data_IF_122415331577
#
_entry.id   IF_122415331577
#
_cell.length_a   1.000
_cell.length_b   1.000
_cell.length_c   1.000
_cell.angle_alpha   90.00
_cell.angle_beta   90.00
_cell.angle_gamma   90.00
#
_symmetry.space_group_name_H-M   'P 1'
#
loop_
_entity.id
_entity.type
_entity.pdbx_description
1 polymer ?
#
# COMPACT_ATOMS: atom_id res chain seq x y z
N UNK A 1 -1.35 -34.21 5.04
CA UNK A 1 -0.95 -33.89 3.09
C UNK A 1 -0.23 -32.32 3.39
N UNK A 2 1.02 -32.06 2.11
CA UNK A 2 1.71 -31.19 2.87
C UNK A 2 1.02 -29.78 2.21
N UNK A 3 0.96 -28.83 3.62
CA UNK A 3 0.40 -27.95 3.51
C UNK A 3 1.07 -26.96 2.33
N UNK A 4 -0.56 -26.20 1.66
CA UNK A 4 -1.15 -25.66 0.62
C UNK A 4 0.34 -24.22 0.79
N UNK A 5 0.96 -24.05 0.02
CA UNK A 5 1.76 -22.80 -0.06
C UNK A 5 1.78 -21.90 -1.27
N UNK A 6 1.85 -20.72 -1.40
CA UNK A 6 2.15 -19.92 -2.03
C UNK A 6 3.91 -19.23 -1.96
N UNK A 7 4.10 -18.42 -2.88
CA UNK A 7 4.91 -17.49 -2.97
C UNK A 7 4.32 -16.45 -3.60
N UNK A 8 4.57 -15.40 -2.27
CA UNK A 8 4.27 -14.08 -2.67
C UNK A 8 5.48 -13.36 -3.09
N UNK A 9 5.67 -12.40 -4.16
CA UNK A 9 7.14 -11.56 -4.40
C UNK A 9 6.43 -10.25 -5.14
N UNK A 10 7.28 -9.41 -4.01
CA UNK A 10 7.24 -7.69 -4.06
C UNK A 10 7.91 -7.22 -4.64
N UNK A 11 7.84 -6.60 -5.80
CA UNK A 11 8.53 -5.89 -6.57
C UNK A 11 8.62 -4.50 -6.80
N UNK A 12 9.80 -4.09 -5.72
CA UNK A 12 10.28 -2.77 -6.12
C UNK A 12 10.87 -2.50 -6.76
N UNK A 13 11.14 -0.59 -6.75
CA UNK A 13 12.12 -0.30 -7.59
C UNK A 13 13.85 0.07 -7.16
N UNK A 14 14.04 -0.63 -5.79
CA UNK A 14 15.23 -0.92 -5.20
C UNK A 14 15.42 -2.32 -4.99
N UNK A 15 14.72 -2.82 -4.59
CA UNK A 15 14.82 -4.21 -4.25
C UNK A 15 13.48 -5.26 -5.06
N UNK A 16 13.86 -6.91 -4.75
CA UNK A 16 12.69 -7.43 -5.08
C UNK A 16 12.82 -8.87 -3.45
N UNK A 17 11.44 -8.41 -2.81
CA UNK A 17 10.97 -9.42 -1.62
C UNK A 17 10.25 -10.39 -1.98
N UNK A 18 10.76 -11.95 -1.52
CA UNK A 18 9.77 -13.11 -1.73
C UNK A 18 9.74 -13.78 -0.61
N UNK A 19 8.67 -14.49 -0.58
CA UNK A 19 8.09 -14.70 0.84
C UNK A 19 7.22 -16.01 0.57
N UNK A 20 7.35 -17.31 1.10
CA UNK A 20 6.86 -18.53 1.30
C UNK A 20 5.63 -18.29 2.27
N UNK A 21 4.36 -18.71 1.74
CA UNK A 21 3.21 -18.04 2.16
C UNK A 21 2.23 -19.28 2.52
N UNK A 22 1.66 -20.10 4.26
CA UNK A 22 1.12 -21.16 4.23
C UNK A 22 -0.98 -20.53 3.74
N UNK A 23 -1.61 -21.57 4.03
CA UNK A 23 -2.76 -21.24 3.74
C UNK A 23 -3.20 -20.57 4.38
N UNK A 24 -2.79 -20.40 6.14
CA UNK A 24 -3.49 -19.12 6.86
C UNK A 24 -2.60 -18.18 6.38
N UNK A 25 -1.98 -17.83 5.89
CA UNK A 25 -1.53 -16.21 5.27
C UNK A 25 -0.49 -16.02 6.05
N UNK A 26 0.04 -16.98 6.69
CA UNK A 26 1.40 -16.86 7.40
C UNK A 26 2.60 -16.93 6.75
N UNK A 27 3.70 -15.75 6.93
CA UNK A 27 4.67 -16.21 6.18
C UNK A 27 5.93 -16.55 7.08
N UNK A 28 6.21 -18.20 5.99
CA UNK A 28 6.78 -19.21 6.53
C UNK A 28 8.45 -18.69 6.64
N UNK A 29 9.03 -17.98 5.56
CA UNK A 29 10.26 -17.82 5.26
C UNK A 29 10.38 -16.49 4.06
N UNK A 30 11.66 -15.86 4.14
CA UNK A 30 11.52 -14.33 3.05
C UNK A 30 12.92 -14.23 3.15
N UNK A 31 13.07 -14.21 1.66
CA UNK A 31 14.22 -13.43 0.59
C UNK A 31 14.27 -12.53 -0.16
N UNK A 32 15.06 -11.67 -0.29
CA UNK A 32 15.02 -10.64 -0.65
C UNK A 32 16.59 -10.40 -1.72
N UNK A 33 16.43 -9.64 -2.66
CA UNK A 33 17.88 -9.06 -3.37
C UNK A 33 17.39 -7.88 -4.11
N UNK A 34 18.65 -7.16 -4.42
CA UNK A 34 18.53 -5.80 -5.32
C UNK A 34 18.14 -5.94 -5.90
N UNK A 35 17.10 -4.79 -6.57
CA UNK A 35 16.45 -4.43 -7.92
C UNK A 35 17.49 -3.28 -8.51
N UNK A 36 17.73 -3.53 -10.00
CA UNK A 36 18.38 -2.16 -11.04
C UNK A 36 17.00 -1.85 -12.01
N UNK A 37 16.17 -0.97 -11.34
CA UNK A 37 14.91 -0.65 -11.98
C UNK A 37 15.12 -0.34 -13.82
N UNK A 38 16.51 0.51 -13.51
CA UNK A 38 16.79 1.21 -14.43
C UNK A 38 17.84 0.61 -15.88
N UNK A 39 18.12 -0.46 -15.08
CA UNK A 39 18.34 -2.17 -16.01
C UNK A 39 17.29 -2.55 -17.53
N UNK A 40 17.90 -2.92 -18.18
CA UNK A 40 17.31 -3.58 -19.00
C UNK A 40 16.36 -5.04 -18.20
N UNK A 41 15.27 -5.32 -19.37
CA UNK A 41 14.10 -6.04 -19.03
C UNK A 41 14.63 -7.05 -18.45
N UNK A 42 15.77 -7.86 -19.21
CA UNK A 42 15.84 -9.01 -18.34
C UNK A 42 16.75 -8.98 -17.17
N UNK A 43 18.01 -7.93 -16.95
CA UNK A 43 18.50 -7.89 -15.50
C UNK A 43 17.37 -7.57 -14.41
N UNK A 44 16.07 -6.60 -14.39
CA UNK A 44 14.85 -6.45 -13.79
C UNK A 44 14.52 -7.84 -13.33
N UNK A 45 14.21 -8.29 -14.59
CA UNK A 45 13.50 -9.83 -14.19
C UNK A 45 14.56 -11.02 -13.37
N UNK A 46 15.93 -11.29 -13.66
CA UNK A 46 16.49 -11.78 -13.26
C UNK A 46 16.63 -11.64 -11.50
N UNK A 47 15.91 -10.15 -10.99
CA UNK A 47 16.16 -9.74 -9.58
C UNK A 47 14.38 -10.77 -9.43
N UNK A 48 13.59 -10.72 -9.66
CA UNK A 48 12.63 -11.89 -9.47
C UNK A 48 12.71 -12.94 -9.65
N UNK A 49 13.54 -13.80 -10.45
CA UNK A 49 14.12 -15.10 -10.51
C UNK A 49 15.18 -15.55 -8.59
N UNK A 50 15.54 -14.45 -9.07
CA UNK A 50 17.32 -14.21 -8.08
C UNK A 50 15.94 -14.69 -6.24
N UNK A 51 15.02 -13.79 -6.01
CA UNK A 51 14.55 -13.64 -4.88
C UNK A 51 13.88 -15.37 -4.82
N UNK A 52 13.12 -15.65 -6.04
CA UNK A 52 12.19 -16.56 -5.55
C UNK A 52 13.25 -18.33 -5.31
N UNK A 53 14.24 -18.02 -6.50
CA UNK A 53 15.77 -18.81 -6.30
C UNK A 53 16.10 -19.05 -4.77
N UNK A 54 16.50 -17.69 -3.95
CA UNK A 54 17.06 -17.66 -2.76
C UNK A 54 16.24 -18.48 -1.77
N UNK A 55 14.55 -17.75 -1.89
CA UNK A 55 13.67 -18.59 -1.32
C UNK A 55 13.42 -20.24 -1.28
N UNK A 56 13.90 -20.99 -2.54
CA UNK A 56 13.95 -22.56 -2.40
C UNK A 56 15.36 -22.97 -2.10
N UNK A 57 16.71 -22.22 -1.96
CA UNK A 57 17.73 -22.73 -1.53
C UNK A 57 17.60 -22.62 0.08
N UNK A 58 16.82 -21.47 0.65
CA UNK A 58 16.31 -21.71 2.25
C UNK A 58 15.21 -22.79 2.92
N UNK A 59 14.47 -22.51 1.73
CA UNK A 59 13.58 -23.88 1.87
C UNK A 59 13.31 -25.20 0.78
N UNK A 60 14.42 -25.72 0.62
CA UNK A 60 14.26 -27.09 -0.48
C UNK A 60 13.31 -27.77 -1.18
N UNK A 61 12.74 -28.17 0.15
CA UNK A 61 11.29 -29.06 0.29
C UNK A 61 10.18 -28.36 -0.23
N UNK A 62 10.00 -27.25 0.10
CA UNK A 62 8.79 -25.93 -0.42
C UNK A 62 8.91 -25.86 -2.05
N UNK A 63 9.71 -26.26 -2.65
CA UNK A 63 9.46 -26.49 -3.76
C UNK A 63 8.55 -27.31 -4.73
N UNK A 64 8.43 -28.62 -4.15
CA UNK A 64 7.10 -29.76 -4.48
C UNK A 64 5.98 -28.88 -4.05
N UNK A 65 6.08 -28.49 -2.87
CA UNK A 65 4.86 -27.67 -1.81
C UNK A 65 3.64 -26.59 -2.76
N UNK A 66 5.09 -25.87 -3.23
CA UNK A 66 3.90 -24.51 -4.03
C UNK A 66 3.36 -24.87 -4.62
N UNK A 67 1.91 -24.17 -4.55
CA UNK A 67 1.06 -24.41 -5.91
C UNK A 67 0.85 -23.00 -7.08
N UNK A 68 1.56 -21.89 -6.57
CA UNK A 68 1.64 -21.04 -7.61
C UNK A 68 2.87 -19.86 -6.67
N UNK A 69 2.98 -18.69 -7.71
CA UNK A 69 3.93 -17.48 -7.62
C UNK A 69 2.90 -16.88 -7.97
N UNK A 70 2.73 -15.79 -7.19
CA UNK A 70 1.75 -14.30 -6.98
C UNK A 70 3.07 -13.41 -6.80
N UNK A 71 2.54 -12.28 -8.01
CA UNK A 71 3.44 -11.14 -7.62
C UNK A 71 2.55 -10.20 -7.65
N UNK A 72 2.95 -8.77 -6.74
CA UNK A 72 2.94 -7.81 -7.22
C UNK A 72 3.61 -6.81 -7.36
N UNK A 73 3.24 -5.85 -8.05
CA UNK A 73 4.29 -4.55 -8.81
C UNK A 73 3.55 -3.23 -8.88
N UNK A 74 4.29 -2.06 -8.99
CA UNK A 74 4.24 -0.90 -9.08
C UNK A 74 3.43 -1.21 -10.55
N UNK A 75 1.87 -0.63 -10.51
CA UNK A 75 2.07 -0.35 -11.65
C UNK A 75 1.77 1.40 -13.00
N UNK A 76 1.19 1.37 -13.95
CA UNK A 76 0.83 0.51 -14.72
C UNK A 76 0.71 -1.09 -15.15
N UNK A 77 -0.29 -2.16 -14.91
CA UNK A 77 0.07 -3.07 -15.59
C UNK A 77 -1.80 -3.65 -15.95
N UNK A 78 -1.77 -5.16 -16.57
CA UNK A 78 -3.04 -5.47 -16.58
C UNK A 78 -3.05 -6.66 -15.78
N UNK A 79 -3.50 -6.59 -14.74
CA UNK A 79 -3.72 -8.02 -14.09
C UNK A 79 -4.51 -9.50 -14.58
N UNK A 80 -5.03 -9.17 -15.70
CA UNK A 80 -6.21 -9.87 -16.35
C UNK A 80 -4.75 -11.21 -17.51
N UNK A 81 -3.76 -10.66 -17.92
CA UNK A 81 -2.46 -10.88 -18.63
C UNK A 81 -1.13 -11.19 -17.98
N UNK A 82 -1.43 -10.05 -16.52
CA UNK A 82 -0.01 -10.25 -16.14
C UNK A 82 1.24 -9.49 -17.22
N UNK A 83 0.79 -8.48 -17.77
CA UNK A 83 1.67 -7.89 -18.16
C UNK A 83 2.01 -6.42 -17.61
N UNK A 84 3.12 -5.95 -17.27
CA UNK A 84 3.59 -4.51 -16.65
C UNK A 84 4.20 -3.74 -17.78
N UNK A 85 2.99 -3.03 -18.19
CA UNK A 85 2.93 -1.81 -18.65
C UNK A 85 3.97 -0.58 -18.93
N UNK A 86 4.00 0.15 -18.56
CA UNK A 86 5.00 1.40 -17.92
C UNK A 86 5.12 1.69 -16.94
N UNK A 87 5.41 1.19 -16.06
CA UNK A 87 5.44 1.72 -14.81
C UNK A 87 6.79 2.77 -14.63
N UNK A 88 6.44 4.06 -13.50
CA UNK A 88 7.43 5.31 -13.64
C UNK A 88 8.67 4.22 -12.77
N UNK A 89 7.83 3.78 -11.85
CA UNK A 89 9.35 3.18 -10.72
C UNK A 89 10.43 2.16 -11.13
N UNK A 90 9.62 1.58 -12.48
CA UNK A 90 10.28 0.31 -12.96
C UNK A 90 10.44 0.60 -14.24
N UNK A 91 11.39 1.71 -14.90
CA UNK A 91 11.44 1.87 -15.95
C UNK A 91 12.09 0.83 -17.35
N UNK A 92 13.31 -0.37 -16.54
CA UNK A 92 13.30 -1.49 -17.29
C UNK A 92 11.87 -2.28 -17.90
N UNK A 93 10.73 -1.83 -17.50
CA UNK A 93 9.70 -2.80 -17.99
C UNK A 93 9.01 -2.19 -18.60
N UNK A 94 8.70 -2.47 -19.99
CA UNK A 94 7.42 -1.75 -21.11
C UNK A 94 6.97 -2.64 -21.81
N UNK A 95 6.07 -3.06 -21.58
CA UNK A 95 4.80 -3.97 -21.75
C UNK A 95 5.61 -5.44 -21.35
N UNK A 96 6.01 -5.86 -20.27
CA UNK A 96 6.51 -6.72 -20.24
C UNK A 96 6.25 -7.84 -19.61
N UNK A 97 5.78 -9.18 -19.82
CA UNK A 97 4.83 -10.15 -19.86
C UNK A 97 5.01 -11.13 -18.42
N UNK A 98 5.41 -10.30 -17.18
CA UNK A 98 6.10 -10.67 -15.94
C UNK A 98 5.25 -11.59 -15.62
N UNK A 99 3.57 -11.81 -15.90
CA UNK A 99 3.20 -13.06 -15.31
C UNK A 99 4.22 -14.72 -16.32
N UNK A 100 4.09 -14.33 -17.27
CA UNK A 100 4.34 -15.24 -19.11
C UNK A 100 5.45 -15.92 -18.31
N UNK A 101 6.35 -14.94 -17.72
CA UNK A 101 7.99 -14.90 -17.73
C UNK A 101 8.42 -15.87 -16.99
N UNK A 102 7.42 -15.81 -15.75
CA UNK A 102 7.86 -16.12 -14.22
C UNK A 102 7.15 -17.41 -14.17
N UNK A 103 5.96 -17.75 -14.65
CA UNK A 103 5.55 -19.05 -15.21
C UNK A 103 6.19 -20.05 -16.00
N UNK A 104 7.02 -19.83 -17.51
CA UNK A 104 7.85 -20.46 -18.03
C UNK A 104 9.19 -20.51 -16.60
N UNK A 105 9.60 -20.33 -16.08
CA UNK A 105 11.04 -19.81 -15.21
C UNK A 105 10.45 -20.92 -14.23
N UNK A 106 9.62 -21.25 -13.45
CA UNK A 106 9.28 -22.20 -13.13
C UNK A 106 8.26 -22.99 -12.39
N UNK A 107 7.52 -23.00 -14.10
CA UNK A 107 6.29 -24.30 -14.40
C UNK A 107 5.37 -23.96 -12.98
N UNK A 108 5.04 -23.01 -12.39
CA UNK A 108 4.08 -22.62 -11.62
C UNK A 108 2.76 -21.84 -12.21
N UNK A 109 1.67 -21.95 -12.09
CA UNK A 109 0.61 -20.71 -12.00
C UNK A 109 1.08 -19.57 -11.36
N UNK A 110 0.98 -18.00 -12.65
CA UNK A 110 1.69 -17.01 -12.15
C UNK A 110 0.43 -15.88 -11.73
N UNK A 111 0.24 -15.32 -11.06
CA UNK A 111 -0.77 -13.94 -11.23
C UNK A 111 -0.20 -12.68 -10.56
N UNK A 112 -0.55 -11.44 -11.36
CA UNK A 112 0.37 -10.14 -11.06
C UNK A 112 -0.94 -9.24 -10.87
N UNK A 113 -0.78 -8.46 -10.13
CA UNK A 113 -1.60 -7.18 -9.54
C UNK A 113 -0.95 -6.39 -9.09
N UNK A 114 -1.27 -5.36 -9.03
CA UNK A 114 -0.63 -3.62 -7.85
C UNK A 114 -0.66 -4.08 -6.65
N UNK A 115 0.17 -3.64 -6.30
CA UNK A 115 0.73 -4.10 -4.61
C UNK A 115 -0.73 -3.40 -3.71
N UNK A 116 -1.35 -2.50 -4.15
CA UNK A 116 -2.09 -1.85 -3.07
C UNK A 116 -4.24 -3.08 -3.10
N UNK A 117 -4.17 -3.68 -4.31
CA UNK A 117 -4.88 -4.61 -4.98
C UNK A 117 -4.74 -5.44 -4.10
N UNK A 118 -2.90 -6.19 -4.51
CA UNK A 118 -2.69 -7.34 -3.76
C UNK A 118 -2.57 -7.39 -1.71
N UNK A 119 -2.49 -6.05 -1.51
CA UNK A 119 -2.40 -5.97 -0.26
C UNK A 119 -3.90 -5.92 0.26
N UNK A 120 -4.82 -5.21 0.01
CA UNK A 120 -6.20 -5.44 0.35
C UNK A 120 -6.87 -6.65 0.15
N UNK A 121 -6.72 -7.62 -0.78
CA UNK A 121 -6.59 -9.20 -0.98
C UNK A 121 -5.77 -9.69 0.12
N UNK A 122 -5.26 -9.66 0.45
CA UNK A 122 -4.22 -10.24 1.84
C UNK A 122 -4.90 -9.96 2.90
N UNK A 123 -5.60 -8.44 3.37
CA UNK A 123 -6.40 -7.93 4.42
C UNK A 123 -7.43 -8.79 4.69
N UNK A 124 -8.44 -9.20 3.10
CA UNK A 124 -9.74 -9.50 3.35
C UNK A 124 -10.11 -10.74 3.39
N UNK A 125 -8.73 -12.04 2.88
CA UNK A 125 -8.70 -13.08 3.26
C UNK A 125 -8.03 -13.82 4.65
N UNK A 126 -7.21 -13.01 5.01
CA UNK A 126 -6.36 -13.42 6.18
C UNK A 126 -6.04 -12.33 7.29
N UNK A 127 -6.04 -10.89 6.66
CA UNK A 127 -5.53 -10.12 8.04
C UNK A 127 -6.72 -9.50 8.75
N UNK A 128 -7.05 -8.15 8.72
CA UNK A 128 -7.88 -7.14 9.60
C UNK A 128 -8.99 -7.34 9.16
N UNK A 129 -9.29 -7.25 7.72
CA UNK A 129 -10.93 -7.83 6.99
C UNK A 129 -11.06 -9.04 6.96
N UNK A 130 -10.58 -9.95 7.28
CA UNK A 130 -11.20 -11.62 7.69
C UNK A 130 -12.19 -11.56 7.55
N UNK A 131 -13.18 -12.42 7.07
CA UNK A 131 -14.41 -12.79 7.76
C UNK A 131 -15.64 -11.31 6.57
N UNK A 132 -15.56 -10.08 6.57
CA UNK A 132 -15.79 -9.35 5.21
C UNK A 132 -15.67 -9.22 3.54
N UNK A 133 -16.83 -9.41 3.75
CA UNK A 133 -17.28 -9.38 2.12
C UNK A 133 -16.64 -8.25 1.26
N UNK A 134 -17.37 -6.81 1.86
CA UNK A 134 -17.38 -5.73 1.36
C UNK A 134 -15.56 -4.97 1.73
N UNK A 135 -14.45 -5.11 1.31
CA UNK A 135 -13.55 -4.50 2.04
C UNK A 135 -12.37 -3.38 1.42
N UNK A 136 -12.64 -2.02 1.52
CA UNK A 136 -11.84 -1.01 1.63
C UNK A 136 -10.62 -1.25 1.99
N UNK A 137 -9.27 -1.19 1.01
CA UNK A 137 -7.79 -0.95 1.43
C UNK A 137 -7.41 0.30 1.34
N UNK A 138 -6.79 1.26 2.50
CA UNK A 138 -5.70 1.89 1.53
C UNK A 138 -4.05 1.74 2.46
N UNK A 139 -3.20 2.12 1.70
CA UNK A 139 -1.96 2.15 2.24
C UNK A 139 -0.97 3.51 2.04
N UNK A 140 -1.03 4.20 3.13
CA UNK A 140 -0.29 5.69 3.02
C UNK A 140 0.92 5.66 3.80
N UNK A 141 1.68 5.85 2.57
CA UNK A 141 3.16 6.19 2.75
C UNK A 141 4.19 7.28 1.95
N UNK A 142 5.07 6.66 0.97
CA UNK A 142 5.57 7.93 -0.16
C UNK A 142 4.18 8.53 -0.60
N UNK A 143 3.11 7.75 -1.19
CA UNK A 143 2.34 7.89 -2.22
C UNK A 143 0.68 7.28 -1.14
N UNK A 144 -0.13 7.42 -1.76
CA UNK A 144 -1.91 6.56 -1.29
C UNK A 144 -2.18 5.73 -2.39
N UNK A 145 -2.27 4.16 -2.54
CA UNK A 145 -2.56 3.36 -2.94
C UNK A 145 -3.56 2.89 -2.19
N UNK A 146 -4.42 2.23 -3.39
CA UNK A 146 -6.01 1.83 -2.56
C UNK A 146 -6.43 0.51 -3.36
N UNK A 147 -7.32 -0.63 -2.71
CA UNK A 147 -7.51 -1.96 -3.50
C UNK A 147 -9.27 -1.93 -2.48
N UNK A 148 -9.67 -2.54 -3.48
CA UNK A 148 -11.51 -2.62 -3.68
C UNK A 148 -11.24 -4.12 -3.60
N UNK A 149 -12.09 -4.81 -2.69
CA UNK A 149 -11.90 -6.27 -2.68
C UNK A 149 -14.02 -6.71 -2.28
N UNK A 150 -14.69 -7.11 -3.05
CA UNK A 150 -15.95 -7.29 -3.11
C UNK A 150 -15.86 -9.04 -3.01
N UNK A 151 -16.44 -9.78 -2.18
CA UNK A 151 -16.90 -11.14 -1.97
C UNK A 151 -15.41 -11.84 -2.09
N UNK A 152 -14.15 -11.92 -1.42
CA UNK A 152 -13.06 -12.33 -1.43
C UNK A 152 -12.22 -11.84 -3.00
N UNK A 153 -12.76 -10.83 -4.05
CA UNK A 153 -12.20 -10.70 -5.26
C UNK A 153 -11.92 -9.04 -5.12
N UNK A 154 -10.61 -8.92 -6.71
CA UNK A 154 -10.34 -8.01 -6.41
C UNK A 154 -11.01 -6.82 -7.04
N UNK A 155 -11.31 -5.78 -7.38
CA UNK A 155 -12.55 -5.34 -8.25
C UNK A 155 -11.27 -4.40 -9.54
N UNK A 156 -10.70 -4.61 -10.34
CA UNK A 156 -10.50 -3.98 -11.41
C UNK A 156 -10.71 -3.45 -12.17
N UNK A 157 -12.11 -3.55 -12.27
CA UNK A 157 -12.51 -1.95 -13.38
C UNK A 157 -13.01 -2.65 -14.60
N UNK A 158 -12.85 -2.25 -15.71
CA UNK A 158 -12.98 -2.09 -16.96
C UNK A 158 -11.73 -2.08 -16.94
N UNK A 159 -10.44 -1.42 -16.89
CA UNK A 159 -9.46 -2.05 -17.54
C UNK A 159 -8.08 -2.50 -16.86
N UNK A 160 -8.56 -2.86 -15.48
CA UNK A 160 -7.62 -2.72 -13.96
C UNK A 160 -6.78 -1.82 -13.48
N UNK A 161 -7.72 -0.98 -14.00
CA UNK A 161 -7.63 0.70 -13.22
C UNK A 161 -8.54 1.25 -12.41
N UNK A 162 -9.57 0.78 -11.71
CA UNK A 162 -10.33 0.63 -10.21
C UNK A 162 -8.88 0.51 -9.45
N UNK A 163 -9.40 1.05 -8.48
CA UNK A 163 -8.59 1.41 -7.21
C UNK A 163 -7.52 2.46 -7.15
N UNK A 164 -7.66 3.73 -8.13
CA UNK A 164 -6.59 4.97 -8.02
C UNK A 164 -7.26 5.76 -6.67
N UNK A 165 -7.99 5.42 -6.02
CA UNK A 165 -8.57 6.47 -5.19
C UNK A 165 -7.24 7.28 -4.15
N UNK A 166 -6.23 6.82 -3.95
CA UNK A 166 -5.04 8.31 -4.00
C UNK A 166 -5.37 9.51 -4.83
N UNK A 167 -5.63 8.86 -6.09
CA UNK A 167 -5.89 10.05 -6.89
C UNK A 167 -6.93 11.04 -7.04
N UNK A 168 -8.00 10.54 -5.70
CA UNK A 168 -9.49 10.96 -6.33
C UNK A 168 -9.04 12.71 -5.27
N UNK A 169 -9.06 13.72 -6.32
CA UNK A 169 -9.64 14.99 -5.94
C UNK A 169 -10.75 15.32 -4.61
N UNK A 170 -9.84 16.40 -3.74
CA UNK A 170 -10.78 16.52 -2.45
C UNK A 170 -10.40 18.12 -2.44
N UNK A 171 -9.71 18.53 -2.92
CA UNK A 171 -9.60 20.18 -2.99
C UNK A 171 -9.00 20.50 -4.57
N UNK A 172 -9.92 20.93 -5.54
CA UNK A 172 -10.04 21.36 -6.93
C UNK A 172 -9.25 22.03 -6.86
N UNK A 173 -9.04 23.03 -5.99
CA UNK A 173 -8.25 24.66 -5.72
C UNK A 173 -7.08 24.07 -4.99
N UNK A 174 -6.51 23.03 -4.53
CA UNK A 174 -5.38 22.66 -3.71
C UNK A 174 -4.30 22.41 -4.73
N UNK A 175 -3.00 21.68 -4.17
CA UNK A 175 -1.57 21.21 -5.28
C UNK A 175 -1.47 20.90 -6.49
N UNK A 176 -0.82 21.12 -7.21
CA UNK A 176 -0.68 20.18 -7.99
C UNK A 176 -0.10 18.81 -7.71
N UNK A 177 -0.80 17.65 -8.34
CA UNK A 177 -0.19 16.15 -7.70
C UNK A 177 -0.03 15.73 -9.41
N UNK A 178 1.41 14.89 -9.06
CA UNK A 178 2.05 13.79 -9.93
C UNK A 178 1.52 13.88 -10.89
N UNK A 179 -0.11 13.11 -10.88
CA UNK A 179 -0.70 12.70 -11.97
C UNK A 179 -1.55 13.91 -12.71
N UNK A 180 -0.78 15.09 -12.61
CA UNK A 180 -1.59 16.00 -13.60
C UNK A 180 -2.96 16.90 -12.61
N UNK A 181 -3.18 16.39 -12.10
CA UNK A 181 -4.79 16.51 -11.08
C UNK A 181 -4.78 17.44 -10.37
N UNK A 182 -5.24 18.17 -9.78
CA UNK A 182 -5.00 19.51 -8.55
C UNK A 182 -5.62 18.47 -7.26
N UNK A 183 -5.27 18.74 -6.32
CA UNK A 183 -5.83 18.54 -4.74
C UNK A 183 -6.39 16.99 -4.83
N UNK A 184 -5.31 15.75 -5.03
CA UNK A 184 -5.85 14.39 -4.85
C UNK A 184 -5.10 14.48 -3.14
N UNK A 185 -5.79 13.75 -2.55
CA UNK A 185 -5.78 13.31 -1.30
C UNK A 185 -4.34 12.77 -1.05
N UNK A 186 -3.66 11.82 -1.69
CA UNK A 186 -2.21 11.84 -2.05
C UNK A 186 -1.38 12.95 -1.62
N UNK A 187 -1.77 13.88 -2.32
CA UNK A 187 -0.46 15.48 -2.77
C UNK A 187 -0.89 15.68 -1.21
N UNK A 188 -2.00 15.47 -0.65
CA UNK A 188 -2.54 16.33 0.70
C UNK A 188 -1.93 15.21 1.85
N UNK A 189 -2.28 14.15 2.13
CA UNK A 189 -2.35 12.88 2.85
C UNK A 189 -0.56 12.31 3.42
N UNK A 190 -0.21 12.14 2.12
CA UNK A 190 1.12 11.17 1.85
C UNK A 190 2.21 11.70 3.09
N UNK A 191 2.67 10.94 3.19
CA UNK A 191 4.28 10.76 4.10
C UNK A 191 4.87 12.40 3.55
N UNK A 192 5.38 12.53 2.17
CA UNK A 192 6.08 13.72 2.11
C UNK A 192 4.79 15.07 1.98
N UNK A 193 3.42 14.71 1.61
CA UNK A 193 2.99 16.02 2.27
C UNK A 193 2.85 16.01 3.61
N UNK A 194 2.70 15.71 4.57
CA UNK A 194 2.63 15.79 6.41
C UNK A 194 4.08 16.38 6.34
N UNK A 195 5.10 16.18 5.71
CA UNK A 195 5.95 16.40 5.59
C UNK A 195 6.34 18.04 5.33
N UNK A 196 5.52 18.14 3.98
CA UNK A 196 5.77 19.91 3.59
C UNK A 196 4.96 20.45 4.27
N UNK A 197 3.60 20.13 5.16
CA UNK A 197 2.58 20.63 6.10
C UNK A 197 3.86 21.25 7.28
N UNK A 198 4.37 20.09 7.85
CA UNK A 198 4.79 20.42 8.87
C UNK A 198 6.03 21.60 9.16
N UNK A 199 6.95 21.52 7.67
CA UNK A 199 7.77 22.75 6.88
C UNK A 199 7.09 24.05 7.12
N UNK A 200 6.00 23.92 6.61
CA UNK A 200 5.46 25.56 6.22
C UNK A 200 5.14 26.03 7.59
N UNK A 201 4.70 25.18 8.24
CA UNK A 201 4.17 25.64 9.85
C UNK A 201 5.35 26.17 10.78
N UNK A 202 6.36 25.11 10.45
CA UNK A 202 7.63 25.57 10.96
C UNK A 202 8.25 26.91 10.79
N UNK A 203 8.18 26.87 9.62
CA UNK A 203 8.76 28.42 8.41
C UNK A 203 8.13 29.42 9.10
N UNK A 204 6.47 29.59 9.52
CA UNK A 204 5.58 30.36 9.81
C UNK A 204 5.27 30.55 11.38
N UNK A 205 6.58 29.92 11.79
CA UNK A 205 6.57 30.24 13.76
C UNK A 205 7.61 30.60 13.67
N UNK A 206 7.99 31.35 15.03
CA UNK A 206 9.13 31.18 15.49
C UNK A 206 9.33 30.53 17.21
N UNK A 207 8.32 29.77 16.90
CA UNK A 207 8.11 28.87 18.26
C UNK A 207 8.99 27.76 18.61
N UNK A 208 9.57 27.21 19.44
CA UNK A 208 10.76 25.96 19.17
C UNK A 208 9.54 24.43 19.33
N UNK A 209 9.97 23.78 18.52
CA UNK A 209 8.99 22.59 17.80
C UNK A 209 10.36 21.39 18.09
N UNK A 210 9.77 20.18 18.79
CA UNK A 210 10.10 18.67 18.98
C UNK A 210 10.75 18.19 17.28
N UNK A 211 9.55 18.30 16.25
CA UNK A 211 9.87 18.14 14.95
C UNK A 211 11.02 18.33 14.40
N UNK A 212 11.40 19.99 14.70
CA UNK A 212 12.29 20.54 14.35
C UNK A 212 14.01 19.89 15.01
N UNK A 213 13.72 19.57 16.29
CA UNK A 213 14.77 18.92 16.99
C UNK A 213 15.03 17.42 16.64
N UNK A 214 14.01 16.82 16.23
CA UNK A 214 14.26 15.06 15.91
C UNK A 214 14.36 15.57 14.44
N UNK A 215 14.25 16.66 13.54
CA UNK A 215 15.07 16.10 11.62
C UNK A 215 16.39 16.84 12.38
N UNK A 216 17.30 16.83 13.36
CA UNK A 216 18.29 17.51 13.50
C UNK A 216 18.48 19.11 13.44
N UNK A 217 17.29 20.03 13.43
CA UNK A 217 17.77 21.58 13.43
C UNK A 217 17.22 22.00 12.18
N UNK A 218 17.12 21.00 10.75
CA UNK A 218 17.03 22.06 9.88
C UNK A 218 15.57 21.61 9.65
N UNK A 219 15.10 22.66 8.66
CA UNK A 219 13.64 22.55 8.02
C UNK A 219 13.33 21.24 7.11
N UNK A 220 14.50 21.60 6.08
CA UNK A 220 14.58 20.76 4.63
C UNK A 220 14.64 19.06 5.69
N UNK A 221 15.65 18.93 6.10
CA UNK A 221 15.52 17.38 7.59
C UNK A 221 14.10 16.94 7.90
N UNK A 222 13.20 17.51 7.59
CA UNK A 222 11.83 17.01 8.39
C UNK A 222 10.78 16.18 7.18
N UNK A 223 10.77 15.11 7.86
CA UNK A 223 10.17 14.12 7.64
C UNK A 223 8.59 13.68 8.19
N UNK A 224 7.92 12.74 7.55
CA UNK A 224 6.71 12.09 8.49
C UNK A 224 6.80 11.81 9.51
N UNK A 225 7.71 10.71 9.69
CA UNK A 225 8.16 10.14 11.36
C UNK A 225 8.73 10.94 11.96
N UNK A 226 9.32 12.14 11.94
CA UNK A 226 9.63 13.49 13.32
C UNK A 226 8.06 13.79 13.58
N UNK A 227 7.56 13.86 12.55
CA UNK A 227 6.02 14.63 13.11
C UNK A 227 4.95 13.59 13.84
N UNK A 228 5.19 11.63 13.34
CA UNK A 228 4.53 11.36 14.31
C UNK A 228 5.17 11.30 15.71
N UNK A 229 6.96 11.10 15.63
CA UNK A 229 7.05 10.71 16.80
C UNK A 229 6.90 12.07 17.68
N UNK A 230 7.41 13.20 17.21
CA UNK A 230 7.21 14.46 18.29
C UNK A 230 5.77 14.42 18.58
N UNK A 231 4.57 13.96 17.62
CA UNK A 231 3.18 13.84 17.81
C UNK A 231 2.60 13.42 19.45
N UNK A 232 3.75 11.91 19.63
CA UNK A 232 3.47 11.15 20.69
C UNK A 232 4.28 11.91 22.23
N UNK A 233 5.14 13.04 21.87
CA UNK A 233 5.93 13.33 22.66
C UNK A 233 5.38 14.80 22.85
N UNK A 234 3.89 14.74 22.59
CA UNK A 234 2.61 15.90 22.80
C UNK A 234 3.30 17.63 22.59
N UNK A 235 3.95 17.24 20.93
CA UNK A 235 4.59 18.60 20.54
C UNK A 235 2.94 18.91 19.59
N UNK A 236 2.71 20.63 19.85
CA UNK A 236 1.30 21.44 19.49
C UNK A 236 1.65 21.29 17.74
N UNK A 237 2.59 21.56 17.20
CA UNK A 237 2.69 21.71 15.94
C UNK A 237 2.44 20.55 15.23
N UNK A 238 2.82 19.38 15.61
CA UNK A 238 2.56 17.70 15.11
C UNK A 238 1.54 17.56 15.58
N UNK A 239 0.79 17.71 16.59
CA UNK A 239 -0.66 17.56 16.83
C UNK A 239 -1.18 18.02 15.47
N UNK A 240 -1.10 19.44 15.41
CA UNK A 240 -1.94 20.27 14.42
C UNK A 240 -1.84 19.76 12.83
N UNK A 241 -0.58 19.50 12.74
CA UNK A 241 -0.08 18.56 11.53
C UNK A 241 -1.10 17.35 11.26
N UNK A 242 -1.06 16.66 12.04
CA UNK A 242 -1.45 14.84 12.09
C UNK A 242 -3.16 15.19 12.04
N UNK A 243 -3.59 16.64 12.70
CA UNK A 243 -5.39 16.41 13.20
C UNK A 243 -5.83 16.86 11.56
N UNK A 244 -5.11 17.91 11.05
CA UNK A 244 -5.53 18.74 9.76
C UNK A 244 -5.33 17.59 8.83
N UNK A 245 -4.52 16.68 8.81
CA UNK A 245 -4.21 15.47 7.62
C UNK A 245 -5.65 14.40 8.35
N UNK A 246 -5.82 14.22 9.74
CA UNK A 246 -6.95 12.84 9.61
C UNK A 246 -8.29 13.94 9.51
N UNK A 247 -8.50 15.25 9.03
CA UNK A 247 -10.10 16.10 8.89
C UNK A 247 -10.12 15.77 7.29
N UNK A 248 -8.93 16.13 6.36
CA UNK A 248 -8.72 15.46 5.02
C UNK A 248 -9.19 14.36 4.72
N UNK A 249 -8.42 12.94 5.27
CA UNK A 249 -8.52 11.22 5.32
C UNK A 249 -10.42 11.63 5.74
N UNK A 250 -10.58 11.80 6.65
CA UNK A 250 -11.98 11.92 7.00
C UNK A 250 -13.21 12.21 5.88
N UNK A 251 -12.80 13.32 5.10
CA UNK A 251 -13.40 13.75 4.04
C UNK A 251 -13.61 12.48 2.69
N UNK A 252 -12.69 12.24 2.76
CA UNK A 252 -11.91 11.02 1.74
C UNK A 252 -12.71 10.18 1.74
N UNK A 253 -12.38 9.82 3.22
CA UNK A 253 -12.95 8.19 3.39
C UNK A 253 -14.77 8.21 3.64
N UNK A 254 -15.61 9.66 3.69
CA UNK A 254 -16.94 9.27 3.36
C UNK A 254 -17.03 9.93 2.07
N UNK A 255 -16.37 9.95 1.15
CA UNK A 255 -16.49 9.94 0.07
C UNK A 255 -17.03 8.36 -0.72
N UNK A 256 -15.41 7.69 0.19
CA UNK A 256 -15.22 6.00 0.01
C UNK A 256 -16.62 5.46 0.24
N UNK A 257 -16.91 5.94 1.51
CA UNK A 257 -18.64 5.13 1.99
C UNK A 257 -19.37 5.69 1.13
N UNK A 258 -19.91 6.26 0.56
CA UNK A 258 -20.84 6.99 -0.45
C UNK A 258 -20.59 6.10 -1.63
N UNK A 259 -19.50 5.90 -2.07
CA UNK A 259 -19.25 5.43 -3.14
C UNK A 259 -19.46 3.66 -3.15
N UNK A 260 -19.26 2.90 -2.11
CA UNK A 260 -18.54 1.49 -2.05
C UNK A 260 -19.90 0.92 -0.76
N UNK A 261 -19.88 1.70 0.10
CA UNK A 261 -20.80 1.19 1.52
C UNK A 261 -19.52 0.09 2.52
N UNK A 262 -18.42 -0.14 2.44
CA UNK A 262 -17.80 -0.90 2.77
C UNK A 262 -17.93 -1.12 4.17
N UNK A 263 -18.32 -2.58 4.04
CA UNK A 263 -18.13 -3.55 5.41
C UNK A 263 -17.10 -2.85 6.51
N UNK A 264 -16.04 -3.06 6.04
CA UNK A 264 -14.52 -2.46 6.93
C UNK A 264 -13.76 -1.62 5.97
N UNK A 265 -12.96 -0.58 6.66
CA UNK A 265 -12.02 -0.06 6.02
C UNK A 265 -10.73 -0.45 7.03
N UNK A 266 -9.67 -0.64 5.93
CA UNK A 266 -8.11 -1.18 6.55
C UNK A 266 -7.07 -0.27 5.98
N UNK A 267 -6.39 0.19 6.81
CA UNK A 267 -5.50 1.22 6.77
C UNK A 267 -4.15 0.68 6.73
N UNK A 268 -3.36 0.87 6.01
CA UNK A 268 -2.25 0.31 5.72
C UNK A 268 -0.69 1.51 5.52
N UNK A 269 0.21 1.04 5.57
CA UNK A 269 1.80 1.91 5.42
C UNK A 269 2.20 2.34 6.90
N UNK A 270 3.17 3.33 6.09
CA UNK A 270 4.26 3.73 8.04
C UNK A 270 2.80 5.11 8.01
N UNK A 271 2.55 5.74 7.28
CA UNK A 271 1.71 7.40 7.66
C UNK A 271 0.30 6.46 8.52
N UNK A 272 -0.27 5.35 8.20
CA UNK A 272 -1.32 4.68 9.05
C UNK A 272 -0.86 4.26 10.71
N UNK A 273 0.40 3.87 10.72
CA UNK A 273 0.86 3.86 11.87
C UNK A 273 1.26 4.95 12.76
N UNK A 274 1.67 6.02 11.76
CA UNK A 274 1.45 7.07 12.81
C UNK A 274 0.23 7.93 13.33
N UNK A 275 -0.68 7.60 12.66
CA UNK A 275 -2.06 8.32 12.74
C UNK A 275 -2.75 7.07 13.14
N UNK A 276 -2.50 6.34 13.93
CA UNK A 276 -3.69 4.96 14.45
C UNK A 276 -4.50 5.52 15.50
N UNK A 277 -3.89 6.27 16.25
CA UNK A 277 -4.64 7.24 17.78
C UNK A 277 -5.65 7.73 17.45
N UNK A 278 -5.73 8.45 15.78
CA UNK A 278 -6.76 9.38 15.51
C UNK A 278 -7.53 8.90 14.65
N UNK A 279 -7.70 7.35 14.29
CA UNK A 279 -8.85 6.20 13.81
C UNK A 279 -10.13 6.81 14.69
N UNK A 280 -10.31 6.62 15.87
CA UNK A 280 -11.43 6.99 16.53
C UNK A 280 -12.06 8.02 16.00
N UNK A 281 -11.36 9.07 16.20
CA UNK A 281 -11.97 10.58 15.91
C UNK A 281 -12.33 10.24 14.68
N UNK A 282 -11.56 10.18 13.35
CA UNK A 282 -11.89 9.81 12.28
C UNK A 282 -13.16 9.37 11.45
N UNK A 283 -13.07 7.94 12.29
CA UNK A 283 -14.43 7.31 12.49
C UNK A 283 -15.81 7.76 13.10
N UNK A 284 -15.88 8.51 14.11
CA UNK A 284 -16.78 9.00 14.49
C UNK A 284 -17.47 10.67 14.10
N UNK A 285 -16.31 11.38 13.48
CA UNK A 285 -16.75 12.11 12.15
C UNK A 285 -17.15 11.85 10.72
N UNK A 286 -17.00 10.53 10.36
CA UNK A 286 -17.65 10.24 9.25
C UNK A 286 -19.17 10.30 8.71
N UNK A 287 -19.69 10.28 9.62
CA UNK A 287 -21.79 10.85 9.43
C UNK A 287 -21.73 12.88 9.34
N UNK A 288 -20.67 12.94 9.11
CA UNK A 288 -20.41 14.77 8.82
C UNK A 288 -19.99 14.17 7.34
N UNK A 289 -19.71 13.37 6.57
CA UNK A 289 -19.02 13.42 5.46
C UNK A 289 -19.49 12.01 4.39
N UNK A 290 -20.40 11.74 4.53
CA UNK A 290 -21.08 10.49 4.42
C UNK A 290 -22.28 10.74 4.32
N UNK A 291 -23.32 10.45 3.73
CA UNK A 291 -24.93 10.21 3.40
C UNK A 291 -25.34 9.39 3.91
N UNK A 292 -24.67 8.22 4.83
CA UNK A 292 -24.83 7.46 5.72
C UNK A 292 -24.64 7.78 6.81
N UNK A 293 -26.26 7.97 7.41
CA UNK A 293 -25.60 8.68 8.95
C UNK A 293 -25.40 7.73 10.54
N UNK A 294 -25.14 6.08 9.72
CA UNK A 294 -24.29 5.37 10.12
C UNK A 294 -22.69 4.94 9.70
N UNK A 295 -22.08 5.45 9.35
CA UNK A 295 -20.68 5.88 8.82
C UNK A 295 -19.86 5.43 9.83
N UNK A 296 -19.98 5.92 11.17
CA UNK A 296 -19.45 6.09 11.98
C UNK A 296 -19.45 4.15 12.49
N UNK A 297 -19.96 3.38 12.47
CA UNK A 297 -20.32 1.61 12.93
C UNK A 297 -19.22 1.12 11.89
N UNK A 298 -18.90 1.49 10.80
CA UNK A 298 -18.17 1.40 9.75
C UNK A 298 -16.53 1.17 10.41
N UNK A 299 -16.27 -0.31 10.61
CA UNK A 299 -14.61 -0.28 11.52
C UNK A 299 -13.51 0.34 10.42
N UNK A 300 -12.72 1.13 11.15
CA UNK A 300 -11.76 1.54 10.61
C UNK A 300 -10.82 0.95 11.24
N UNK A 301 -9.66 -0.16 10.50
CA UNK A 301 -8.71 -0.43 11.70
C UNK A 301 -7.38 -0.34 10.68
N UNK A 302 -6.42 -0.98 11.82
CA UNK A 302 -4.75 -0.83 10.54
C UNK A 302 -4.58 -2.13 10.38
N UNK A 303 -3.96 -1.93 8.78
CA UNK A 303 -3.59 -3.41 8.39
C UNK A 303 -2.48 -4.09 9.66
N UNK A 304 -3.00 -5.52 9.37
CA UNK A 304 -2.11 -6.67 10.02
C UNK A 304 -0.70 -7.18 9.35
N UNK A 305 -0.59 -6.85 7.95
CA UNK A 305 0.43 -7.21 7.35
C UNK A 305 1.37 -6.33 7.53
N UNK A 306 1.43 -4.35 7.13
CA UNK A 306 2.08 -3.64 7.73
C UNK A 306 3.43 -3.79 6.59
N UNK A 307 4.35 -3.98 6.83
CA UNK A 307 5.86 -3.82 6.16
C UNK A 307 6.19 -5.45 5.33
N UNK A 308 5.11 -5.90 5.43
CA UNK A 308 4.83 -7.28 4.51
C UNK A 308 4.23 -7.50 4.07
N UNK A 309 3.08 -6.69 3.80
CA UNK A 309 1.97 -6.33 3.52
C UNK A 309 2.02 -7.09 1.51
N UNK A 310 3.01 -6.09 0.54
CA UNK A 310 3.58 -6.78 -0.70
C UNK A 310 3.49 -8.24 -1.01
N UNK A 311 4.36 -9.36 0.17
CA UNK A 311 4.65 -10.32 0.13
C UNK A 311 3.38 -11.15 0.10
N UNK A 312 2.39 -11.21 1.44
CA UNK A 312 1.38 -11.32 1.36
C UNK A 312 0.34 -11.30 0.23
N UNK A 313 0.01 -9.89 0.13
CA UNK A 313 -0.73 -9.87 -1.06
C UNK A 313 -0.54 -10.61 -1.98
N UNK A 314 0.81 -10.41 -2.57
CA UNK A 314 1.09 -11.42 -3.34
C UNK A 314 0.96 -12.45 -4.06
N UNK A 315 1.07 -13.52 -2.92
CA UNK A 315 0.32 -14.58 -2.04
C UNK A 315 -1.07 -14.85 -1.92
N UNK A 316 -1.83 -14.14 -1.57
CA UNK A 316 -3.07 -14.16 -2.08
C UNK A 316 -3.69 -14.00 -3.42
N UNK A 317 -2.75 -13.47 -4.48
CA UNK A 317 -3.54 -13.69 -5.74
C UNK A 317 -3.60 -15.02 -5.81
N UNK A 318 -3.01 -15.94 -5.56
CA UNK A 318 -2.70 -17.44 -5.86
C UNK A 318 -3.86 -18.43 -4.88
N UNK A 319 -4.89 -17.52 -4.64
CA UNK A 319 -5.81 -18.59 -3.41
C UNK A 319 -7.12 -18.62 -4.21
#
# INVERSE_FOLDING_TARGET
MPELMTIGVDVGGTKVAAGLVDATGQIIQKARVPMVATADAATGFAAVKGAVEALFALAPDARSAVKGIGICSPGPLDPRTGVVLNPPNLPCWRNFPLGAETERAFGKPTKVDNDANAAGLAEALWGAAAGHSNVFYATLGTGIGTGIVFDGKIYWGRNGSAGEGGHTTIDYKGPLCGCGKRGCIEILCSGPAIARRARAKISASSTATKVLELAGGTIDGVRAEHVGEAYHQGDALAAAVLEETADLLTVWLGNVVDWFDPEIMVIGGGVAQLMSSLFDRMRGNLPGWAINPRANEIPLVLARYSADAGIAGAAALCR
#
